data_IF_537900768416
#
_entry.id   IF_537900768416
#
_cell.length_a   1.000
_cell.length_b   1.000
_cell.length_c   1.000
_cell.angle_alpha   90.00
_cell.angle_beta   90.00
_cell.angle_gamma   90.00
#
_symmetry.space_group_name_H-M   'P 1'
#
loop_
_entity.id
_entity.type
_entity.pdbx_description
1 polymer ?
#
# COMPACT_ATOMS: atom_id res chain seq x y z
N UNK A 1 8.40 23.44 10.94
CA UNK A 1 7.03 22.36 10.45
C UNK A 1 6.92 21.54 12.07
N UNK A 2 7.99 21.04 11.98
CA UNK A 2 8.29 19.78 12.96
C UNK A 2 7.63 20.31 14.82
N UNK A 3 8.25 21.19 15.01
CA UNK A 3 8.13 21.79 16.45
C UNK A 3 6.34 22.30 16.52
N UNK A 4 5.70 22.49 15.26
CA UNK A 4 4.48 22.75 16.25
C UNK A 4 3.30 21.12 16.15
N UNK A 5 4.26 20.16 15.33
CA UNK A 5 3.29 18.82 15.00
C UNK A 5 4.17 17.96 16.42
N UNK A 6 5.24 18.45 17.14
CA UNK A 6 5.43 17.62 18.30
C UNK A 6 4.68 18.61 19.50
N UNK A 7 4.39 19.64 19.55
CA UNK A 7 3.21 20.15 20.19
C UNK A 7 2.24 19.64 20.13
N UNK A 8 1.48 19.51 18.79
CA UNK A 8 0.23 19.10 18.54
C UNK A 8 0.00 17.43 18.88
N UNK A 9 0.89 16.38 19.11
CA UNK A 9 1.30 15.04 19.28
C UNK A 9 1.15 15.30 20.61
N UNK A 10 2.09 16.05 21.30
CA UNK A 10 2.48 15.87 23.02
C UNK A 10 1.25 16.51 23.87
N UNK A 11 0.33 17.64 23.44
CA UNK A 11 -0.55 18.40 23.77
C UNK A 11 -2.04 17.57 23.36
N UNK A 12 -2.06 16.68 22.62
CA UNK A 12 -3.74 16.63 21.81
C UNK A 12 -3.45 15.44 21.49
N UNK A 13 -2.96 14.62 21.05
CA UNK A 13 -3.16 13.00 19.97
C UNK A 13 -2.53 12.45 21.21
N UNK A 14 -1.62 12.25 22.00
CA UNK A 14 -1.18 11.72 22.95
C UNK A 14 -1.97 11.72 24.69
N UNK A 15 -2.82 12.89 24.53
CA UNK A 15 -3.43 13.14 25.83
C UNK A 15 -5.06 12.45 25.51
N UNK A 16 -5.13 11.14 27.33
CA UNK A 16 -6.24 10.66 27.28
C UNK A 16 -7.40 10.89 26.94
N UNK A 17 -7.58 12.45 28.26
CA UNK A 17 -8.88 13.42 28.12
C UNK A 17 -9.41 13.62 26.73
N UNK A 18 -8.52 14.34 26.01
CA UNK A 18 -8.77 14.82 24.47
C UNK A 18 -9.24 13.99 23.23
N UNK A 19 -8.28 13.06 23.18
CA UNK A 19 -8.72 11.76 22.15
C UNK A 19 -9.93 10.89 22.30
N UNK A 20 -10.53 11.50 23.54
CA UNK A 20 -11.88 10.72 23.56
C UNK A 20 -13.28 11.04 22.70
N UNK A 21 -12.89 12.57 22.49
CA UNK A 21 -13.84 12.82 21.89
C UNK A 21 -13.43 12.64 20.07
N UNK A 22 -14.72 12.97 19.17
CA UNK A 22 -14.17 12.53 17.68
C UNK A 22 -13.14 13.53 17.02
N UNK A 23 -13.31 14.86 17.47
CA UNK A 23 -12.03 15.82 17.07
C UNK A 23 -10.88 15.23 17.34
N UNK A 24 -11.42 14.52 18.67
CA UNK A 24 -9.51 14.21 19.02
C UNK A 24 -8.97 12.75 18.54
N UNK A 25 -10.03 11.74 18.40
CA UNK A 25 -9.65 11.18 17.32
C UNK A 25 -9.33 11.35 16.14
N UNK A 26 -9.99 12.10 15.51
CA UNK A 26 -9.68 12.36 13.86
C UNK A 26 -8.45 13.26 13.92
N UNK A 27 -7.88 13.96 14.86
CA UNK A 27 -6.45 14.30 14.93
C UNK A 27 -5.53 13.70 15.05
N UNK A 28 -5.64 12.00 15.35
CA UNK A 28 -4.88 11.41 15.61
C UNK A 28 -4.39 10.87 13.96
N UNK A 29 -5.61 11.13 13.33
CA UNK A 29 -5.40 10.86 11.44
C UNK A 29 -4.23 11.10 10.44
N UNK A 30 -4.54 12.66 10.69
CA UNK A 30 -3.15 13.59 10.25
C UNK A 30 -1.90 13.27 11.07
N UNK A 31 -1.66 12.69 12.01
CA UNK A 31 -0.60 12.80 12.30
C UNK A 31 -0.14 11.65 12.26
N UNK A 32 -0.97 10.60 12.07
CA UNK A 32 -0.02 9.09 11.41
C UNK A 32 0.12 9.31 9.86
N UNK A 33 -0.43 10.58 8.92
CA UNK A 33 -0.25 10.75 7.64
C UNK A 33 1.05 11.80 7.96
N UNK A 34 1.26 12.84 8.66
CA UNK A 34 2.10 13.12 8.95
C UNK A 34 3.82 12.24 8.95
N UNK A 35 3.87 11.17 10.07
CA UNK A 35 4.70 10.40 10.21
C UNK A 35 4.81 9.76 9.09
N UNK A 36 4.20 8.82 8.46
CA UNK A 36 4.25 8.27 6.80
C UNK A 36 4.86 9.18 5.81
N UNK A 37 4.45 10.37 5.71
CA UNK A 37 5.12 11.59 5.26
C UNK A 37 6.35 11.92 5.13
N UNK A 38 6.84 11.93 6.49
CA UNK A 38 8.39 12.20 7.21
C UNK A 38 9.01 10.80 6.78
N UNK A 39 8.48 10.22 6.58
CA UNK A 39 9.11 8.28 6.49
C UNK A 39 9.26 7.66 7.64
N UNK A 40 8.87 7.83 9.04
CA UNK A 40 8.74 7.35 10.32
C UNK A 40 7.39 6.32 9.99
N UNK A 41 8.04 5.40 9.38
CA UNK A 41 6.81 4.09 9.57
C UNK A 41 6.45 3.56 10.12
N UNK A 42 7.51 3.22 11.83
CA UNK A 42 6.56 2.97 13.04
C UNK A 42 6.15 3.90 14.16
N UNK A 43 6.36 5.34 13.78
CA UNK A 43 5.78 5.69 14.79
C UNK A 43 4.43 6.08 13.96
N UNK A 44 4.26 6.24 12.60
CA UNK A 44 3.01 6.12 11.41
C UNK A 44 1.98 5.16 12.22
N UNK A 45 2.52 3.79 12.23
CA UNK A 45 2.10 2.96 12.80
C UNK A 45 1.70 2.47 14.60
N UNK A 46 2.50 2.96 15.05
CA UNK A 46 2.09 3.58 16.63
C UNK A 46 0.96 4.58 16.43
N UNK A 47 0.79 5.36 15.88
CA UNK A 47 0.05 6.29 15.64
C UNK A 47 -1.42 6.03 15.29
N UNK A 48 -1.81 5.09 14.25
CA UNK A 48 -2.45 4.72 13.76
C UNK A 48 -3.23 3.33 14.39
N UNK A 49 -2.23 2.63 15.56
CA UNK A 49 -3.49 1.97 16.32
C UNK A 49 -3.72 2.50 17.72
N UNK A 50 -3.22 3.58 17.99
CA UNK A 50 -3.76 4.60 18.88
C UNK A 50 -5.07 4.83 18.46
N UNK A 51 -5.36 5.63 17.33
CA UNK A 51 -6.51 5.75 16.94
C UNK A 51 -7.27 4.90 16.54
N UNK A 52 -6.80 3.72 16.28
CA UNK A 52 -8.13 2.34 16.29
C UNK A 52 -8.27 1.92 17.69
N UNK A 53 -7.75 2.18 18.72
CA UNK A 53 -8.21 1.88 19.94
C UNK A 53 -9.16 2.93 20.67
N UNK A 54 -8.54 4.27 20.40
CA UNK A 54 -9.81 5.32 20.66
C UNK A 54 -11.05 5.13 19.53
N UNK A 55 -10.88 4.33 18.67
CA UNK A 55 -12.20 4.40 17.92
C UNK A 55 -13.09 3.43 18.44
N UNK A 56 -12.21 1.66 18.89
CA UNK A 56 -12.76 1.10 19.70
C UNK A 56 -13.28 1.42 20.71
N UNK A 57 -12.94 2.23 22.08
CA UNK A 57 -13.11 2.61 23.11
C UNK A 57 -14.97 3.36 22.39
N UNK A 58 -14.43 3.79 21.62
CA UNK A 58 -16.31 4.76 20.98
C UNK A 58 -16.90 3.86 20.87
N UNK A 59 -16.76 2.82 20.70
CA UNK A 59 -17.87 1.74 20.06
C UNK A 59 -18.42 2.18 18.31
N UNK A 60 -17.10 2.64 17.99
CA UNK A 60 -17.25 3.03 16.20
C UNK A 60 -17.53 1.57 15.21
N UNK A 61 -17.27 0.83 15.78
CA UNK A 61 -17.32 -0.89 15.69
C UNK A 61 -18.74 -1.02 15.09
N UNK A 62 -19.90 -0.58 15.26
CA UNK A 62 -21.15 -1.13 15.42
C UNK A 62 -22.22 -0.24 14.35
N UNK A 63 -21.01 0.46 13.42
CA UNK A 63 -21.73 1.42 12.36
C UNK A 63 -22.92 2.26 12.69
N UNK A 64 -23.21 2.15 14.65
CA UNK A 64 -23.96 3.12 14.61
C UNK A 64 -23.80 4.70 15.80
N UNK A 65 -24.16 5.65 15.09
CA UNK A 65 -23.61 6.31 16.59
C UNK A 65 -24.15 6.67 17.58
N UNK A 66 -23.41 6.25 18.23
CA UNK A 66 -23.91 5.54 19.95
C UNK A 66 -24.29 7.03 20.16
N UNK A 67 -25.10 7.00 20.82
CA UNK A 67 -25.89 8.41 21.88
C UNK A 67 -24.29 8.81 22.86
N UNK A 68 -23.63 7.62 23.06
CA UNK A 68 -22.42 8.34 24.20
C UNK A 68 -21.24 9.06 23.25
N UNK A 69 -21.09 9.24 22.16
CA UNK A 69 -20.12 9.55 21.03
C UNK A 69 -19.89 11.19 21.37
N UNK A 70 -18.98 11.80 22.38
CA UNK A 70 -18.60 12.88 22.35
C UNK A 70 -18.11 13.58 21.33
N UNK A 71 -18.59 15.01 21.38
CA UNK A 71 -18.23 15.63 19.61
C UNK A 71 -18.40 16.52 20.57
N UNK A 72 -16.97 17.38 20.09
CA UNK A 72 -16.86 19.25 20.46
C UNK A 72 -17.38 20.07 19.76
N UNK A 73 -17.79 20.15 18.38
CA UNK A 73 -18.04 20.93 17.97
C UNK A 73 -19.35 20.49 16.98
N UNK A 74 -20.50 20.91 16.61
CA UNK A 74 -21.84 20.99 15.83
C UNK A 74 -21.94 20.06 15.02
N UNK A 75 -21.22 20.91 14.00
CA UNK A 75 -20.72 20.69 12.56
C UNK A 75 -20.33 19.43 12.39
N UNK A 76 -19.07 18.75 13.21
CA UNK A 76 -18.26 17.24 12.85
C UNK A 76 -19.38 16.50 13.54
N UNK A 77 -20.79 16.82 14.35
CA UNK A 77 -21.58 15.40 14.54
C UNK A 77 -22.77 15.13 13.16
N UNK A 78 -22.48 16.19 12.66
CA UNK A 78 -23.83 16.64 11.19
C UNK A 78 -23.02 15.71 10.12
N UNK A 79 -21.38 15.88 9.90
CA UNK A 79 -20.48 15.60 8.50
C UNK A 79 -20.05 13.79 9.18
N UNK A 80 -20.00 13.80 10.68
CA UNK A 80 -19.24 12.31 10.75
C UNK A 80 -19.70 11.17 10.11
N UNK A 81 -19.19 10.74 9.50
CA UNK A 81 -19.54 9.25 9.32
C UNK A 81 -19.06 8.35 9.90
N UNK A 82 -19.41 7.53 10.45
CA UNK A 82 -18.69 6.35 11.50
C UNK A 82 -18.34 5.07 10.55
N UNK A 83 -18.46 4.69 9.14
CA UNK A 83 -18.89 3.59 8.57
C UNK A 83 -16.91 3.85 7.64
N UNK A 84 -17.60 5.63 7.09
CA UNK A 84 -16.24 5.92 6.27
C UNK A 84 -15.06 6.40 7.35
N UNK A 85 -15.04 6.71 8.43
CA UNK A 85 -14.03 6.82 9.60
C UNK A 85 -13.36 5.13 9.63
N UNK A 86 -13.91 4.57 9.85
CA UNK A 86 -13.49 3.20 10.21
C UNK A 86 -12.71 2.45 9.40
N UNK A 87 -13.63 2.31 7.94
CA UNK A 87 -12.94 1.92 6.22
C UNK A 87 -11.43 2.89 6.17
N UNK A 88 -11.33 4.35 7.00
CA UNK A 88 -9.86 4.91 6.92
C UNK A 88 -8.86 4.20 7.38
N UNK A 89 -9.29 3.84 8.81
CA UNK A 89 -8.57 3.48 9.67
C UNK A 89 -7.86 2.09 9.36
N UNK A 90 -9.00 1.34 9.35
CA UNK A 90 -8.30 -0.02 8.64
C UNK A 90 -7.52 -0.50 7.24
N UNK A 91 -7.76 0.92 6.50
CA UNK A 91 -7.27 0.76 5.30
C UNK A 91 -6.13 0.93 5.12
N UNK A 92 -5.47 2.31 6.48
CA UNK A 92 -4.35 2.81 6.81
C UNK A 92 -3.39 1.76 7.84
N UNK A 93 -3.83 0.80 8.28
CA UNK A 93 -3.72 0.16 9.03
C UNK A 93 -2.57 -1.17 8.36
N UNK A 94 -3.56 -1.31 7.46
CA UNK A 94 -3.41 -2.54 6.66
C UNK A 94 -1.85 -2.30 5.64
N UNK A 95 -2.27 -0.65 5.17
CA UNK A 95 -0.83 -0.48 4.47
C UNK A 95 0.22 -0.11 5.17
N UNK A 96 0.07 0.32 6.63
CA UNK A 96 1.61 0.07 7.25
C UNK A 96 2.00 -0.64 7.43
N UNK A 97 1.22 -2.08 7.81
CA UNK A 97 1.28 -2.87 8.94
C UNK A 97 1.96 -4.31 7.34
N UNK A 98 1.31 -3.75 5.95
CA UNK A 98 2.19 -4.76 5.03
C UNK A 98 3.66 -3.81 4.70
N UNK A 99 3.97 -2.46 4.58
CA UNK A 99 5.08 -2.10 4.64
C UNK A 99 5.66 -2.28 5.44
N UNK A 100 5.64 -2.97 6.85
CA UNK A 100 6.13 -3.12 7.65
C UNK A 100 6.47 -4.57 7.85
N UNK A 101 5.56 -4.90 7.54
CA UNK A 101 5.70 -6.76 7.64
C UNK A 101 5.19 -6.96 9.07
N UNK A 102 4.01 -6.36 9.70
CA UNK A 102 3.64 -6.19 10.98
C UNK A 102 2.15 -6.87 11.31
N UNK A 103 1.71 -7.57 12.11
CA UNK A 103 0.12 -7.83 11.95
C UNK A 103 -0.72 -6.34 11.68
N UNK A 104 -1.59 -6.89 11.14
CA UNK A 104 -2.77 -5.69 11.22
C UNK A 104 -3.80 -6.11 12.79
N UNK A 105 -4.52 -4.91 12.93
CA UNK A 105 -5.07 -4.94 14.00
C UNK A 105 -6.63 -5.92 13.76
N UNK A 106 -7.44 -6.10 14.90
CA UNK A 106 -8.00 -7.18 15.23
C UNK A 106 -9.72 -6.00 14.51
N UNK A 107 -9.41 -4.95 14.77
CA UNK A 107 -10.92 -4.34 14.10
C UNK A 107 -11.32 -5.05 12.55
N UNK A 108 -10.92 -5.53 11.62
CA UNK A 108 -11.55 -6.43 10.94
C UNK A 108 -12.50 -7.29 10.79
N UNK A 109 -12.27 -8.22 12.48
CA UNK A 109 -13.48 -9.05 12.72
C UNK A 109 -14.80 -8.44 13.12
N UNK A 110 -14.68 -6.76 13.36
CA UNK A 110 -16.04 -6.27 14.08
C UNK A 110 -16.10 -5.35 13.11
N UNK A 111 -15.22 -5.01 12.35
CA UNK A 111 -15.66 -3.58 11.40
C UNK A 111 -16.25 -4.83 10.00
N UNK A 112 -17.34 -4.52 9.66
CA UNK A 112 -17.79 -4.99 8.31
C UNK A 112 -16.72 -4.34 7.13
N UNK A 113 -16.18 -4.68 6.20
CA UNK A 113 -15.93 -3.72 5.17
C UNK A 113 -16.86 -3.10 4.66
N UNK A 114 -17.50 -1.88 4.38
CA UNK A 114 -18.28 -1.39 3.54
C UNK A 114 -19.22 -2.43 2.51
N UNK A 115 -20.08 -2.67 2.72
CA UNK A 115 -20.75 -3.51 1.73
C UNK A 115 -20.85 -2.49 0.48
N UNK A 116 -20.10 -3.54 -0.77
CA UNK A 116 -20.34 -2.55 -2.29
C UNK A 116 -21.56 -2.16 -2.64
N UNK A 117 -22.40 -1.39 -2.14
CA UNK A 117 -23.48 -0.54 -2.36
C UNK A 117 -23.44 -0.63 -3.82
N UNK A 118 -24.19 -0.60 -4.50
CA UNK A 118 -24.24 -0.19 -6.39
C UNK A 118 -24.02 1.40 -6.86
N UNK A 119 -24.45 2.23 -5.56
CA UNK A 119 -24.42 3.60 -5.56
C UNK A 119 -23.25 4.07 -5.46
N UNK A 120 -22.13 3.19 -5.28
CA UNK A 120 -20.73 3.50 -4.39
C UNK A 120 -19.61 3.99 -6.01
N UNK A 121 -18.97 4.32 -6.03
CA UNK A 121 -18.40 4.89 -6.83
C UNK A 121 -17.10 3.91 -7.50
N UNK A 122 -16.80 3.90 -8.79
CA UNK A 122 -15.24 2.73 -8.77
C UNK A 122 -13.84 2.98 -8.30
N UNK A 123 -13.78 4.45 -7.58
CA UNK A 123 -12.80 4.68 -7.25
C UNK A 123 -12.46 4.12 -5.73
N UNK A 124 -14.07 4.15 -4.92
CA UNK A 124 -14.57 3.62 -3.31
C UNK A 124 -14.38 2.20 -3.70
N UNK A 125 -15.07 1.44 -4.84
CA UNK A 125 -15.23 0.03 -4.80
C UNK A 125 -13.42 -0.65 -4.90
N UNK A 126 -12.94 0.38 -5.52
CA UNK A 126 -10.99 -0.29 -5.96
C UNK A 126 -10.38 -0.02 -4.55
N UNK A 127 -11.23 0.79 -3.75
CA UNK A 127 -10.28 1.20 -2.30
C UNK A 127 -10.45 -0.40 -1.63
N UNK A 128 -11.81 -0.35 -1.52
CA UNK A 128 -12.44 -1.52 -0.99
C UNK A 128 -11.69 -3.13 -1.28
N UNK A 129 -11.40 -3.12 -2.66
CA UNK A 129 -11.10 -4.53 -2.79
C UNK A 129 -9.66 -4.49 -2.66
N UNK A 130 -8.81 -3.29 -2.59
CA UNK A 130 -7.56 -3.06 -2.37
C UNK A 130 -7.17 -3.32 -0.76
N UNK A 131 -8.79 -2.91 -0.14
CA UNK A 131 -8.36 -2.90 1.74
C UNK A 131 -8.54 -4.31 2.00
N UNK A 132 -9.00 -5.13 1.23
CA UNK A 132 -9.48 -6.91 1.40
C UNK A 132 -8.58 -7.49 0.84
N UNK A 133 -7.88 -7.34 0.07
CA UNK A 133 -7.02 -8.33 -0.75
C UNK A 133 -5.51 -7.84 0.18
N UNK A 134 -5.52 -6.76 1.09
CA UNK A 134 -4.21 -6.28 1.51
C UNK A 134 -4.30 -7.32 3.19
N UNK A 135 -5.76 -7.42 3.67
CA UNK A 135 -5.79 -8.48 4.85
C UNK A 135 -5.56 -9.19 4.54
N UNK A 136 -5.80 -9.87 3.45
CA UNK A 136 -5.59 -11.66 3.20
C UNK A 136 -4.08 -12.01 2.88
N UNK A 137 -3.34 -10.89 1.93
CA UNK A 137 -1.95 -10.75 2.12
C UNK A 137 -1.64 -10.51 3.32
N UNK A 138 -1.79 -10.14 4.75
CA UNK A 138 -0.64 -10.12 6.05
C UNK A 138 -1.30 -11.52 6.12
N UNK A 139 -2.25 -11.96 6.44
CA UNK A 139 -2.91 -13.14 6.89
C UNK A 139 -1.93 -14.67 6.64
N UNK A 140 -1.89 -14.30 5.11
CA UNK A 140 -0.67 -15.27 4.41
C UNK A 140 0.78 -15.55 4.85
N UNK A 141 1.08 -14.08 4.90
CA UNK A 141 2.72 -13.61 5.47
C UNK A 141 2.68 -13.98 6.79
N UNK A 142 1.56 -14.11 7.70
CA UNK A 142 1.51 -14.65 9.35
C UNK A 142 1.45 -16.18 9.05
N UNK A 143 0.58 -16.62 8.12
CA UNK A 143 0.38 -17.98 8.23
C UNK A 143 1.26 -19.01 7.85
N UNK A 144 2.33 -18.64 6.84
CA UNK A 144 2.76 -19.18 6.00
C UNK A 144 2.83 -19.97 5.08
N UNK A 145 1.64 -20.31 4.81
CA UNK A 145 0.77 -21.07 3.66
C UNK A 145 0.94 -20.55 2.37
N UNK A 146 1.71 -20.44 1.27
CA UNK A 146 1.30 -19.69 0.41
C UNK A 146 0.59 -20.46 -0.85
N UNK A 147 -0.82 -20.72 -0.91
CA UNK A 147 -1.64 -21.22 -2.01
C UNK A 147 -1.73 -20.28 -3.48
N UNK A 148 -1.13 -20.63 -4.33
CA UNK A 148 -0.75 -19.93 -5.94
C UNK A 148 -2.32 -19.69 -6.28
N UNK A 149 -3.33 -20.72 -5.90
CA UNK A 149 -5.13 -19.97 -6.21
C UNK A 149 -5.52 -19.08 -5.61
N UNK A 150 -5.40 -19.21 -4.62
CA UNK A 150 -6.28 -18.02 -3.61
C UNK A 150 -5.31 -16.41 -4.30
N UNK A 151 -3.74 -16.77 -4.52
CA UNK A 151 -3.18 -15.51 -5.00
C UNK A 151 -3.79 -15.09 -6.73
N UNK A 152 -4.39 -16.43 -7.09
CA UNK A 152 -4.97 -15.91 -8.72
C UNK A 152 -6.47 -15.27 -8.39
N UNK A 153 -7.47 -16.10 -7.66
CA UNK A 153 -8.46 -15.34 -7.07
C UNK A 153 -8.37 -13.70 -6.56
N UNK A 154 -7.34 -13.70 -5.78
CA UNK A 154 -7.01 -11.77 -5.68
C UNK A 154 -6.76 -11.39 -6.70
N UNK A 155 -5.92 -11.53 -7.35
CA UNK A 155 -5.30 -11.39 -8.51
C UNK A 155 -6.50 -10.65 -9.46
N UNK A 156 -7.55 -11.45 -9.94
CA UNK A 156 -8.88 -11.50 -10.75
C UNK A 156 -9.52 -10.30 -10.06
N UNK A 157 -9.95 -10.53 -8.64
CA UNK A 157 -10.46 -9.46 -8.07
C UNK A 157 -9.64 -7.86 -8.13
N UNK A 158 -8.53 -7.55 -8.06
CA UNK A 158 -7.99 -6.33 -8.28
C UNK A 158 -8.20 -5.91 -9.56
N UNK A 159 -7.93 -7.06 -10.64
CA UNK A 159 -7.71 -6.77 -11.93
C UNK A 159 -9.50 -6.29 -12.44
N UNK A 160 -10.55 -7.08 -11.85
CA UNK A 160 -11.90 -6.59 -12.12
C UNK A 160 -12.04 -5.33 -11.61
N UNK A 161 -11.43 -5.04 -10.20
CA UNK A 161 -11.60 -3.75 -9.98
C UNK A 161 -10.87 -2.32 -10.75
N UNK A 162 -9.88 -2.92 -11.06
CA UNK A 162 -9.51 -1.97 -12.41
C UNK A 162 -9.74 -1.80 -13.54
N UNK A 163 -10.03 -2.38 -14.03
CA UNK A 163 -11.19 -2.93 -15.24
C UNK A 163 -12.53 -1.60 -15.08
N UNK A 164 -13.12 -1.66 -14.42
CA UNK A 164 -14.52 -0.82 -14.10
C UNK A 164 -13.37 0.68 -13.83
N UNK A 165 -12.50 1.55 -13.83
CA UNK A 165 -11.56 2.48 -13.59
C UNK A 165 -11.35 2.81 -15.40
N UNK A 166 -12.32 4.50 -15.68
CA UNK A 166 -11.98 4.75 -16.89
C UNK A 166 -10.45 4.58 -17.43
N UNK A 167 -9.91 4.37 -19.14
CA UNK A 167 -8.95 4.09 -19.43
C UNK A 167 -8.17 5.62 -19.26
N UNK A 168 -8.71 6.63 -19.49
CA UNK A 168 -7.93 7.54 -19.07
C UNK A 168 -7.55 7.89 -17.65
N UNK A 169 -7.95 7.24 -16.32
CA UNK A 169 -7.89 7.29 -15.03
C UNK A 169 -6.67 6.91 -14.98
N UNK A 170 -6.06 5.67 -15.59
CA UNK A 170 -4.44 5.26 -15.33
C UNK A 170 -3.34 6.06 -16.08
N UNK A 171 -3.80 7.22 -16.32
CA UNK A 171 -2.94 8.07 -17.47
C UNK A 171 -2.21 8.84 -15.91
N UNK A 172 -0.82 8.72 -16.28
CA UNK A 172 0.35 9.88 -15.04
C UNK A 172 -0.13 10.83 -15.39
N UNK A 173 -1.10 11.31 -14.25
CA UNK A 173 -1.19 12.84 -13.96
C UNK A 173 -0.35 13.97 -14.28
N UNK A 174 -0.46 15.03 -14.68
CA UNK A 174 0.17 15.98 -15.14
C UNK A 174 0.56 17.06 -14.19
N UNK A 175 1.29 17.14 -12.99
CA UNK A 175 1.76 17.97 -11.87
C UNK A 175 2.10 19.35 -11.95
N UNK A 176 2.41 19.81 -13.33
CA UNK A 176 2.59 20.77 -13.54
C UNK A 176 1.88 21.99 -13.14
N UNK A 177 2.15 22.74 -12.30
CA UNK A 177 1.37 24.13 -11.60
C UNK A 177 0.52 24.73 -12.67
N UNK A 178 -0.43 25.23 -12.87
CA UNK A 178 -1.41 25.83 -13.89
C UNK A 178 -1.99 26.81 -12.53
N UNK A 179 -1.57 27.88 -12.42
CA UNK A 179 -2.00 28.87 -11.18
C UNK A 179 -2.97 29.16 -10.77
N UNK A 180 -4.06 28.20 -10.73
CA UNK A 180 -5.09 28.73 -10.57
C UNK A 180 -6.29 27.25 -10.04
N UNK A 181 -5.51 26.10 -9.96
CA UNK A 181 -6.85 25.08 -9.89
C UNK A 181 -6.43 23.80 -8.60
N UNK A 182 -6.29 24.75 -6.91
CA UNK A 182 -5.50 23.71 -5.89
C UNK A 182 -6.51 22.01 -5.99
N UNK A 183 -7.45 22.29 -5.96
CA UNK A 183 -8.52 21.16 -5.76
C UNK A 183 -8.42 19.99 -6.91
N UNK A 184 -7.84 20.28 -8.31
CA UNK A 184 -7.04 19.50 -9.44
C UNK A 184 -6.12 18.89 -8.86
N UNK A 185 -5.09 19.58 -8.49
CA UNK A 185 -3.53 19.13 -7.90
C UNK A 185 -3.93 18.23 -6.37
N UNK A 186 -4.85 18.12 -5.27
CA UNK A 186 -5.51 17.74 -4.82
C UNK A 186 -5.87 16.23 -5.37
N UNK A 187 -6.89 16.17 -6.17
CA UNK A 187 -7.57 14.74 -6.95
C UNK A 187 -6.60 14.27 -7.64
N UNK A 188 -5.47 14.74 -8.48
CA UNK A 188 -4.21 14.03 -8.97
C UNK A 188 -3.20 13.47 -8.44
N UNK A 189 -3.25 14.29 -6.87
CA UNK A 189 -2.54 13.20 -5.83
C UNK A 189 -3.57 11.89 -5.15
N UNK A 190 -4.51 12.59 -4.64
CA UNK A 190 -5.05 11.38 -4.94
C UNK A 190 -5.29 9.79 -5.60
N UNK A 191 -5.32 10.34 -6.54
CA UNK A 191 -5.39 9.15 -7.85
C UNK A 191 -4.23 8.82 -8.03
N UNK A 192 -2.79 9.52 -7.66
CA UNK A 192 -1.69 8.83 -8.14
C UNK A 192 -1.14 8.21 -6.81
N UNK A 193 -1.90 8.39 -5.79
CA UNK A 193 -1.87 7.52 -4.38
C UNK A 193 -2.44 5.92 -4.76
N UNK A 194 -4.15 6.06 -5.24
CA UNK A 194 -4.47 4.99 -5.56
C UNK A 194 -4.04 4.17 -6.22
N UNK A 195 -3.47 4.85 -7.57
CA UNK A 195 -2.40 4.24 -8.72
C UNK A 195 -1.86 3.24 -8.24
N UNK A 196 -0.67 3.72 -7.29
CA UNK A 196 0.82 3.17 -6.59
C UNK A 196 0.14 2.56 -5.71
N UNK A 197 -1.05 2.63 -4.88
CA UNK A 197 -1.49 1.04 -4.14
C UNK A 197 -1.94 0.18 -5.09
N UNK A 198 -2.64 0.41 -5.91
CA UNK A 198 -2.75 -0.67 -6.94
C UNK A 198 -1.86 -1.62 -7.34
N UNK A 199 -0.37 -0.86 -7.96
CA UNK A 199 0.30 -1.78 -8.28
C UNK A 199 1.05 -2.14 -7.13
N UNK A 200 1.37 -1.61 -5.81
CA UNK A 200 2.12 -2.05 -4.95
C UNK A 200 1.29 -3.70 -3.93
N UNK A 201 -0.27 -3.64 -4.22
CA UNK A 201 -0.96 -4.80 -3.83
C UNK A 201 -0.67 -5.76 -5.16
N UNK A 202 -0.32 -5.38 -6.44
CA UNK A 202 -0.01 -6.75 -7.31
C UNK A 202 1.53 -6.95 -7.03
N UNK A 203 2.25 -6.24 -7.01
CA UNK A 203 3.40 -6.50 -6.49
C UNK A 203 3.99 -7.57 -5.15
N UNK A 204 3.29 -7.26 -3.94
CA UNK A 204 2.95 -7.69 -3.00
C UNK A 204 2.56 -9.92 -2.65
N UNK A 205 1.29 -9.14 -3.48
CA UNK A 205 0.03 -10.46 -3.76
C UNK A 205 1.23 -11.83 -4.67
N UNK A 206 2.20 -11.05 -5.94
CA UNK A 206 2.80 -11.56 -6.66
C UNK A 206 4.50 -12.27 -5.75
N UNK A 207 4.92 -11.31 -4.85
CA UNK A 207 6.40 -11.66 -4.40
C UNK A 207 6.33 -12.85 -4.08
N UNK A 208 5.63 -13.71 -2.89
CA UNK A 208 6.47 -15.07 -2.79
C UNK A 208 6.45 -15.85 -4.25
N UNK A 209 6.07 -15.74 -5.35
CA UNK A 209 5.90 -16.51 -6.57
C UNK A 209 6.98 -16.37 -7.38
N UNK A 210 7.73 -15.11 -7.15
CA UNK A 210 8.66 -14.52 -8.06
C UNK A 210 10.11 -15.46 -7.90
N UNK A 211 9.99 -16.14 -6.93
CA UNK A 211 11.41 -16.51 -5.95
C UNK A 211 11.39 -18.51 -6.40
N UNK A 212 10.05 -19.42 -6.85
CA UNK A 212 10.07 -20.24 -6.57
C UNK A 212 10.56 -20.49 -8.11
N UNK A 213 10.88 -22.31 -8.28
CA UNK A 213 11.32 -22.92 -9.54
C UNK A 213 10.42 -22.65 -10.81
N UNK A 214 11.11 -22.63 -11.56
CA UNK A 214 10.38 -22.14 -12.87
C UNK A 214 8.78 -23.13 -13.60
N UNK A 215 7.84 -22.82 -13.50
CA UNK A 215 6.64 -23.32 -14.16
C UNK A 215 5.66 -21.74 -14.71
N UNK A 216 5.11 -22.30 -15.80
CA UNK A 216 4.61 -21.63 -16.52
C UNK A 216 3.67 -20.50 -15.66
N UNK A 217 2.92 -20.84 -14.33
CA UNK A 217 2.35 -19.80 -13.77
C UNK A 217 2.95 -18.91 -12.96
N UNK A 218 4.33 -18.99 -12.34
CA UNK A 218 5.43 -18.70 -12.11
C UNK A 218 5.78 -17.73 -12.95
N UNK A 219 5.92 -17.74 -14.14
CA UNK A 219 6.03 -16.50 -15.15
C UNK A 219 5.15 -15.55 -15.10
N UNK A 220 3.78 -16.16 -14.91
CA UNK A 220 2.94 -15.28 -14.56
C UNK A 220 3.27 -14.31 -13.75
N UNK A 221 3.00 -14.57 -12.36
CA UNK A 221 3.53 -14.12 -11.58
C UNK A 221 4.68 -13.09 -11.53
N UNK A 222 6.01 -12.92 -12.03
CA UNK A 222 7.23 -12.47 -12.32
C UNK A 222 6.63 -11.82 -13.19
N UNK A 223 5.91 -11.81 -14.35
CA UNK A 223 5.76 -10.43 -15.41
C UNK A 223 4.58 -9.32 -14.88
N UNK A 224 3.81 -9.71 -14.24
CA UNK A 224 2.69 -9.17 -13.69
C UNK A 224 3.82 -8.27 -12.72
N UNK A 225 4.96 -8.67 -11.45
CA UNK A 225 5.20 -7.69 -10.88
C UNK A 225 6.54 -6.87 -11.25
N UNK A 226 6.92 -7.46 -12.37
CA UNK A 226 7.95 -6.67 -13.29
C UNK A 226 7.02 -5.36 -13.72
N UNK A 227 5.94 -5.54 -14.55
CA UNK A 227 5.38 -4.90 -14.99
C UNK A 227 4.78 -3.59 -13.87
N UNK A 228 4.02 -4.10 -12.95
CA UNK A 228 4.00 -3.30 -11.77
C UNK A 228 4.76 -2.69 -11.12
N UNK A 229 5.82 -3.18 -11.20
CA UNK A 229 7.06 -1.95 -10.81
C UNK A 229 7.27 -0.90 -11.85
N UNK A 230 7.25 -1.16 -12.93
CA UNK A 230 7.70 -0.22 -13.99
C UNK A 230 6.81 0.94 -13.73
N UNK A 231 4.90 0.42 -13.63
CA UNK A 231 4.19 1.05 -13.72
C UNK A 231 4.58 2.54 -12.39
N UNK A 232 4.72 1.58 -10.98
CA UNK A 232 5.04 2.29 -9.87
C UNK A 232 6.23 3.35 -10.02
N UNK A 233 7.16 3.05 -10.98
CA UNK A 233 8.48 3.93 -10.90
C UNK A 233 8.34 4.96 -12.25
N UNK A 234 7.74 4.54 -13.18
CA UNK A 234 7.06 6.07 -13.90
C UNK A 234 6.32 6.70 -13.48
N UNK A 235 5.47 6.28 -12.62
CA UNK A 235 4.52 7.56 -11.48
C UNK A 235 5.25 7.78 -10.80
N UNK A 236 6.30 7.05 -9.93
CA UNK A 236 7.08 8.14 -9.05
C UNK A 236 8.13 8.98 -9.90
N UNK A 237 8.32 8.78 -10.90
CA UNK A 237 9.78 9.93 -11.13
C UNK A 237 8.93 10.78 -11.96
N UNK A 238 7.08 10.96 -12.41
CA UNK A 238 6.72 11.87 -12.99
C UNK A 238 6.25 12.83 -11.93
N UNK A 239 5.84 12.12 -10.24
CA UNK A 239 5.58 12.92 -9.43
C UNK A 239 6.56 13.83 -8.46
N UNK A 240 7.80 12.97 -8.82
CA UNK A 240 8.91 13.68 -8.43
C UNK A 240 9.52 14.80 -8.92
N UNK A 241 9.52 14.73 -10.31
CA UNK A 241 10.33 15.63 -11.31
C UNK A 241 9.28 16.95 -10.93
N UNK A 242 7.68 16.80 -11.23
CA UNK A 242 6.98 17.78 -11.37
C UNK A 242 6.35 18.77 -10.07
N UNK A 243 7.28 17.89 -9.07
CA UNK A 243 7.09 18.72 -7.50
C UNK A 243 8.15 19.15 -6.89
N UNK A 244 8.08 20.64 -7.55
CA UNK A 244 8.83 21.70 -6.82
C UNK A 244 8.76 21.67 -4.95
N UNK A 245 8.94 21.14 -4.06
CA UNK A 245 8.89 20.81 -2.94
C UNK A 245 7.87 20.25 -2.17
N UNK A 246 6.59 20.89 -2.64
CA UNK A 246 5.62 20.95 -1.90
C UNK A 246 4.97 19.41 -1.70
N UNK A 247 4.83 18.31 -2.51
CA UNK A 247 4.28 16.98 -1.92
C UNK A 247 5.20 15.87 -2.03
N UNK A 248 6.39 16.40 -1.12
CA UNK A 248 7.42 15.11 -0.81
C UNK A 248 6.86 14.37 0.07
N UNK A 249 6.51 13.12 -0.27
CA UNK A 249 5.61 12.13 0.64
C UNK A 249 7.16 11.07 0.50
N UNK A 250 7.61 10.47 1.38
CA UNK A 250 8.46 9.61 1.65
C UNK A 250 8.41 8.20 1.66
N UNK A 251 6.69 8.64 1.75
CA UNK A 251 5.97 7.07 1.71
C UNK A 251 6.09 6.54 -0.03
N UNK A 252 5.93 7.26 -0.76
CA UNK A 252 6.22 7.06 -2.47
C UNK A 252 7.52 6.53 -2.39
N UNK A 253 8.64 7.30 -1.53
CA UNK A 253 9.91 6.30 -1.84
C UNK A 253 10.33 5.38 -1.28
N UNK A 254 9.19 4.40 -0.33
CA UNK A 254 9.27 3.26 -0.09
C UNK A 254 8.94 2.37 -1.36
N UNK A 255 7.42 2.65 -1.71
CA UNK A 255 6.91 2.10 -2.91
C UNK A 255 7.94 2.03 -4.17
N UNK A 256 9.07 2.88 -4.27
CA UNK A 256 9.68 3.15 -5.53
C UNK A 256 11.14 2.39 -5.24
N UNK A 257 11.51 2.21 -3.78
CA UNK A 257 12.71 1.19 -3.51
C UNK A 257 12.27 -0.52 -3.82
N UNK A 258 10.74 -0.69 -3.14
CA UNK A 258 9.99 -2.33 -3.68
C UNK A 258 10.30 -2.67 -5.06
N UNK A 259 10.09 -1.59 -5.64
CA UNK A 259 9.82 -1.58 -7.39
C UNK A 259 11.62 -1.92 -7.88
N UNK A 260 11.95 -1.21 -7.24
CA UNK A 260 13.19 -1.20 -7.73
C UNK A 260 14.36 -2.55 -7.46
N UNK A 261 14.25 -2.80 -5.84
CA UNK A 261 14.24 -4.48 -5.61
C UNK A 261 13.68 -5.35 -6.43
N UNK A 262 12.10 -5.55 -6.68
CA UNK A 262 11.54 -6.79 -7.61
C UNK A 262 12.62 -6.75 -9.15
N UNK A 263 12.94 -5.40 -9.92
CA UNK A 263 13.18 -5.51 -11.16
C UNK A 263 14.56 -5.90 -10.92
N UNK A 264 15.51 -5.50 -10.07
CA UNK A 264 16.78 -6.14 -9.63
C UNK A 264 16.91 -8.10 -9.21
N UNK A 265 15.83 -7.73 -8.93
CA UNK A 265 15.97 -9.43 -8.10
C UNK A 265 15.50 -10.08 -9.51
N UNK A 266 14.50 -10.05 -10.19
CA UNK A 266 13.79 -10.57 -11.89
C UNK A 266 15.21 -10.34 -12.60
N UNK A 267 15.98 -9.39 -13.33
CA UNK A 267 16.94 -9.49 -13.90
C UNK A 267 18.37 -9.76 -13.56
N UNK A 268 18.45 -10.69 -12.16
CA UNK A 268 19.44 -11.09 -11.80
C UNK A 268 19.24 -12.83 -11.73
N UNK A 269 17.71 -13.00 -11.51
CA UNK A 269 16.98 -14.47 -12.02
C UNK A 269 16.86 -14.66 -13.53
N UNK A 270 16.33 -13.49 -14.30
CA UNK A 270 17.01 -13.87 -15.13
C UNK A 270 18.55 -14.46 -15.99
N UNK A 271 19.56 -13.80 -15.77
CA UNK A 271 20.83 -14.10 -15.84
C UNK A 271 21.22 -15.49 -15.60
N UNK A 272 20.73 -15.78 -14.13
CA UNK A 272 21.04 -16.82 -13.76
C UNK A 272 20.63 -18.44 -14.42
N UNK A 273 19.22 -18.13 -15.27
CA UNK A 273 18.77 -18.96 -15.92
C UNK A 273 19.47 -19.04 -17.32
N UNK A 274 19.43 -17.82 -18.01
CA UNK A 274 20.57 -18.07 -19.41
C UNK A 274 21.94 -18.91 -19.34
N UNK A 275 22.30 -19.05 -18.11
CA UNK A 275 23.83 -19.26 -17.44
C UNK A 275 23.45 -20.95 -17.34
N UNK A 276 22.52 -21.00 -16.51
CA UNK A 276 22.45 -22.28 -16.60
C UNK A 276 22.03 -23.37 -17.86
N UNK A 277 21.27 -22.70 -18.50
CA UNK A 277 20.96 -23.32 -20.02
C UNK A 277 22.15 -23.34 -20.67
N UNK A 278 23.24 -22.47 -20.80
CA UNK A 278 24.35 -22.42 -21.76
C UNK A 278 25.16 -23.78 -20.97
N UNK A 279 25.34 -23.38 -19.66
CA UNK A 279 26.20 -24.41 -19.19
C UNK A 279 25.55 -26.25 -19.03
N UNK A 280 24.03 -26.24 -19.52
CA UNK A 280 23.80 -27.51 -19.88
C UNK A 280 24.03 -27.99 -21.30
N UNK A 281 24.41 -26.84 -22.39
CA UNK A 281 24.64 -26.93 -23.68
C UNK A 281 25.75 -27.26 -23.99
N UNK A 282 26.93 -26.74 -22.84
CA UNK A 282 28.41 -26.70 -23.46
C UNK A 282 29.56 -28.33 -23.00
N UNK A 283 28.98 -29.21 -24.08
CA UNK A 283 30.54 -29.89 -24.15
C UNK A 283 31.79 -29.67 -23.29
N UNK A 284 32.26 -30.35 -22.17
CA UNK A 284 33.00 -30.19 -20.87
C UNK A 284 34.69 -29.48 -22.42
N UNK A 285 34.33 -28.28 -21.57
CA UNK A 285 36.02 -27.87 -22.17
C UNK A 285 36.68 -26.92 -21.04
N UNK A 286 37.07 -28.05 -20.47
CA UNK A 286 38.49 -27.53 -19.38
C UNK A 286 39.63 -28.78 -20.13
N UNK A 287 39.87 -29.17 -20.86
CA UNK A 287 41.09 -30.34 -21.23
C UNK A 287 42.23 -28.20 -21.86
N UNK A 288 42.61 -27.88 -21.24
CA UNK A 288 43.72 -26.98 -21.26
C UNK A 288 44.64 -27.21 -20.09
N UNK A 289 45.55 -27.87 -19.44
CA UNK A 289 45.87 -27.77 -18.72
C UNK A 289 46.33 -29.81 -18.13
N UNK A 290 46.76 -30.03 -18.85
CA UNK A 290 47.30 -31.56 -18.60
C UNK A 290 49.00 -31.29 -19.15
N UNK A 291 50.08 -31.76 -18.45
CA UNK A 291 51.42 -31.58 -18.54
C UNK A 291 51.74 -32.22 -19.75
N UNK A 292 52.58 -32.57 -20.49
CA UNK A 292 53.35 -33.55 -21.13
C UNK A 292 54.27 -34.03 -20.79
N UNK A 293 53.89 -35.27 -20.57
CA UNK A 293 54.82 -36.10 -19.85
C UNK A 293 55.78 -36.91 -21.28
N UNK A 294 57.38 -36.46 -21.23
CA UNK A 294 58.02 -37.30 -22.32
C UNK A 294 58.08 -38.90 -21.86
N UNK A 295 58.05 -39.91 -22.26
CA UNK A 295 58.95 -40.85 -23.09
C UNK A 295 58.51 -41.50 -24.10
#
# INVERSE_FOLDING_TARGET
MTRVIEKAISLVTTNEELIRSVEGMECIMPETVYQNYAGNLHRAWMAMHRAITVAQMMNLQRGLVSPSLKFIEPETRVTFNPAQTCFKLIQTDRYLSIMLGLPHSSLDDRFPTPQLSDECSPTERMQCIHCAVAGRIIERNNGGFNSLAKAEEDDVLLRKAADEMAPQWWLIPNFIPCSSDGSKLLRDTLRIMDQLTHYHMLIRLHLPYIFFSPGPRNNRSKITAINASREILSRYIAFRTSSSAHFYCRGCYFLAFIAINILCIAHINSRSQSHGIESSGVHTGFECLAPQSSK
#
